data_IF_892417524264
#
_entry.id   IF_892417524264
#
_cell.length_a   1.000
_cell.length_b   1.000
_cell.length_c   1.000
_cell.angle_alpha   90.00
_cell.angle_beta   90.00
_cell.angle_gamma   90.00
#
_symmetry.space_group_name_H-M   'P 1'
#
loop_
_entity.id
_entity.type
_entity.pdbx_description
1 polymer ?
#
# COMPACT_ATOMS: atom_id res chain seq x y z
N UNK A 1 -18.81 7.77 -16.19
CA UNK A 1 -18.48 6.84 -15.18
C UNK A 1 -16.88 6.76 -15.33
N UNK A 2 -16.61 7.17 -13.13
CA UNK A 2 -15.00 7.27 -13.08
C UNK A 2 -14.35 6.09 -13.85
N UNK A 3 -13.39 6.11 -14.63
CA UNK A 3 -12.58 4.89 -15.01
C UNK A 3 -11.77 4.48 -13.75
N UNK A 4 -12.18 3.21 -12.78
CA UNK A 4 -11.62 2.49 -11.85
C UNK A 4 -10.13 2.77 -12.05
N UNK A 5 -9.56 2.07 -10.82
CA UNK A 5 -8.24 1.80 -10.63
C UNK A 5 -7.71 0.58 -11.55
N UNK A 6 -6.47 -0.11 -11.89
CA UNK A 6 -6.02 -1.49 -11.77
C UNK A 6 -5.19 -1.67 -10.95
N UNK A 7 -5.18 -3.03 -10.90
CA UNK A 7 -3.92 -3.35 -9.45
C UNK A 7 -2.88 -2.62 -10.10
N UNK A 8 -2.15 -2.87 -11.31
CA UNK A 8 -0.76 -2.55 -12.14
C UNK A 8 -0.50 -0.90 -11.93
N UNK A 9 -2.08 -0.05 -11.74
CA UNK A 9 -1.55 1.29 -11.45
C UNK A 9 -1.35 1.44 -10.12
N UNK A 10 -2.36 0.67 -9.23
CA UNK A 10 -1.94 0.90 -7.83
C UNK A 10 -0.16 0.90 -7.00
N UNK A 11 0.03 -0.42 -7.89
CA UNK A 11 1.38 -1.03 -7.75
C UNK A 11 2.53 0.07 -8.23
N UNK A 12 2.21 0.78 -9.50
CA UNK A 12 3.24 2.01 -9.76
C UNK A 12 3.42 3.24 -9.14
N UNK A 13 2.23 3.75 -8.54
CA UNK A 13 1.69 4.97 -7.63
C UNK A 13 2.46 4.43 -6.47
N UNK A 14 2.04 3.53 -5.97
CA UNK A 14 2.98 3.22 -4.14
C UNK A 14 4.24 3.19 -4.57
N UNK A 15 5.16 2.08 -5.40
CA UNK A 15 6.18 1.94 -5.81
C UNK A 15 7.03 3.37 -6.00
N UNK A 16 6.50 4.20 -6.75
CA UNK A 16 6.78 5.62 -7.00
C UNK A 16 7.12 6.07 -5.53
N UNK A 17 5.35 6.32 -5.03
CA UNK A 17 5.80 7.00 -3.68
C UNK A 17 6.72 6.72 -2.70
N UNK A 18 7.31 5.57 -2.11
CA UNK A 18 8.09 4.78 -1.54
C UNK A 18 9.75 5.41 -2.41
N UNK A 19 9.86 5.72 -3.60
CA UNK A 19 11.19 6.09 -4.19
C UNK A 19 11.25 7.06 -4.32
N UNK A 20 10.22 7.52 -4.31
CA UNK A 20 10.51 9.55 -4.20
C UNK A 20 10.73 9.70 -2.27
N UNK A 21 10.51 9.21 -1.49
CA UNK A 21 10.72 8.54 -0.05
C UNK A 21 12.62 8.39 -0.11
N UNK A 22 12.97 8.11 -0.53
CA UNK A 22 14.28 6.94 -0.96
C UNK A 22 14.33 5.13 -0.19
N UNK A 23 12.81 5.27 -0.20
CA UNK A 23 12.79 3.29 0.00
C UNK A 23 12.73 2.92 -1.34
N UNK A 24 13.61 1.80 -1.52
CA UNK A 24 13.71 0.56 -2.33
C UNK A 24 12.58 -0.23 -1.87
N UNK A 25 11.77 -0.40 -2.71
CA UNK A 25 11.02 -1.58 -2.52
C UNK A 25 11.26 -2.89 -3.78
N UNK A 26 10.89 -3.91 -3.73
CA UNK A 26 10.73 -4.67 -5.39
C UNK A 26 8.90 -4.62 -4.95
N UNK A 27 9.11 -4.58 -6.40
CA UNK A 27 7.69 -4.14 -7.45
C UNK A 27 6.94 -5.54 -7.29
N UNK A 28 7.57 -6.87 -7.42
CA UNK A 28 6.68 -7.66 -7.88
C UNK A 28 5.72 -8.57 -6.08
N UNK A 29 6.86 -8.57 -5.29
CA UNK A 29 6.45 -8.49 -3.31
C UNK A 29 5.33 -7.72 -3.44
N UNK A 30 5.51 -5.96 -3.86
CA UNK A 30 4.16 -4.98 -3.66
C UNK A 30 3.11 -5.50 -4.48
N UNK A 31 3.21 -6.19 -5.60
CA UNK A 31 1.65 -6.88 -6.11
C UNK A 31 1.31 -7.84 -5.46
N UNK A 32 2.22 -8.84 -5.63
CA UNK A 32 1.68 -10.03 -4.92
C UNK A 32 0.73 -9.54 -3.03
N UNK A 33 1.26 -9.06 -2.34
CA UNK A 33 0.63 -8.29 -1.51
C UNK A 33 -0.36 -7.63 -1.63
N UNK A 34 -0.49 -6.65 -2.40
CA UNK A 34 -1.41 -5.98 -2.56
C UNK A 34 -2.63 -6.94 -3.38
N UNK A 35 -2.52 -7.68 -4.16
CA UNK A 35 -2.98 -8.46 -5.03
C UNK A 35 -3.84 -9.74 -3.58
N UNK A 36 -3.31 -9.84 -2.58
CA UNK A 36 -3.74 -10.73 -1.54
C UNK A 36 -4.53 -10.06 -0.86
N UNK A 37 -4.46 -9.05 -0.57
CA UNK A 37 -5.43 -8.03 0.14
C UNK A 37 -6.59 -7.46 -0.46
N UNK A 38 -6.36 -7.13 -2.18
CA UNK A 38 -7.72 -7.21 -2.96
C UNK A 38 -8.67 -8.17 -3.17
N UNK A 39 -8.28 -9.37 -3.06
CA UNK A 39 -9.13 -10.71 -2.72
C UNK A 39 -9.62 -10.46 -1.40
N UNK A 40 -9.30 -10.65 -0.20
CA UNK A 40 -9.33 -10.28 1.12
C UNK A 40 -10.61 -9.34 1.32
N UNK A 41 -10.70 -8.53 0.39
CA UNK A 41 -11.61 -7.01 0.95
C UNK A 41 -12.77 -7.90 -0.39
N UNK A 42 -12.90 -8.27 -1.54
CA UNK A 42 -13.73 -9.14 -2.52
C UNK A 42 -14.34 -10.00 -1.81
N UNK A 43 -13.32 -11.02 -0.96
CA UNK A 43 -14.17 -12.04 -0.31
C UNK A 43 -15.14 -11.67 0.82
N UNK A 44 -14.63 -10.52 1.81
CA UNK A 44 -15.54 -9.87 2.51
C UNK A 44 -16.80 -8.77 2.32
N UNK A 45 -16.39 -8.52 1.28
CA UNK A 45 -17.69 -7.56 0.85
C UNK A 45 -18.63 -8.24 -0.33
N UNK A 46 -18.45 -9.46 -0.41
CA UNK A 46 -19.33 -10.75 -1.28
C UNK A 46 -18.95 -10.28 -2.88
N UNK A 47 -18.07 -9.80 -3.09
CA UNK A 47 -17.74 -8.74 -4.74
C UNK A 47 -16.89 -9.82 -5.25
N UNK A 48 -16.48 -9.30 -6.88
CA UNK A 48 -15.05 -9.75 -7.22
C UNK A 48 -14.33 -8.69 -7.10
N UNK A 49 -12.39 -8.79 -7.24
CA UNK A 49 -11.75 -7.90 -7.45
C UNK A 49 -11.86 -6.63 -8.28
N UNK A 50 -12.19 -7.41 -9.68
CA UNK A 50 -12.56 -6.06 -10.57
C UNK A 50 -13.45 -5.10 -9.57
N UNK A 51 -14.71 -4.89 -9.56
CA UNK A 51 -15.48 -4.84 -8.77
C UNK A 51 -14.68 -4.18 -7.64
N UNK A 52 -13.93 -4.64 -6.71
CA UNK A 52 -13.47 -3.86 -5.48
C UNK A 52 -12.18 -2.62 -6.06
N UNK A 53 -11.58 -2.90 -7.47
CA UNK A 53 -10.94 -2.01 -7.85
C UNK A 53 -11.32 -0.96 -9.07
N UNK A 54 -13.05 -1.34 -9.49
CA UNK A 54 -13.65 -0.16 -9.82
C UNK A 54 -14.31 0.80 -8.83
N UNK A 55 -14.70 0.17 -7.96
CA UNK A 55 -16.07 0.64 -7.14
C UNK A 55 -15.33 1.57 -5.48
N UNK A 56 -14.20 0.36 -5.18
CA UNK A 56 -13.38 0.86 -3.88
C UNK A 56 -12.46 1.58 -3.84
N UNK A 57 -11.35 0.95 -4.67
CA UNK A 57 -10.22 1.61 -4.71
C UNK A 57 -10.41 3.04 -5.92
N UNK A 58 -9.94 4.08 -5.33
CA UNK A 58 -9.73 5.17 -5.85
C UNK A 58 -8.98 5.74 -6.33
N UNK A 59 -8.78 6.89 -7.42
CA UNK A 59 -7.55 7.27 -7.78
C UNK A 59 -6.65 7.79 -6.52
N UNK A 60 -5.26 7.17 -6.72
CA UNK A 60 -4.54 8.06 -5.40
C UNK A 60 -4.93 7.02 -4.20
N UNK A 61 -5.10 5.62 -4.35
CA UNK A 61 -5.11 4.79 -3.34
C UNK A 61 -3.60 4.06 -2.99
N UNK A 62 -3.07 4.16 -4.00
CA UNK A 62 -1.92 3.30 -4.13
C UNK A 62 -0.67 4.28 -3.19
N UNK A 63 -1.07 5.63 -3.47
CA UNK A 63 -0.30 6.55 -2.66
C UNK A 63 -0.29 6.56 -1.18
N UNK A 64 -1.69 6.72 -1.05
CA UNK A 64 -2.37 6.76 0.56
C UNK A 64 -1.64 5.91 1.06
N UNK A 65 -2.21 4.67 0.83
CA UNK A 65 -1.08 2.82 1.58
C UNK A 65 0.26 3.68 1.72
N UNK A 66 0.74 4.50 0.40
CA UNK A 66 2.49 4.35 0.52
C UNK A 66 2.68 5.46 1.69
N UNK A 67 1.86 6.02 1.99
CA UNK A 67 2.07 6.83 2.62
C UNK A 67 1.80 7.05 4.52
N UNK A 68 0.84 5.96 4.62
CA UNK A 68 0.51 5.13 5.96
C UNK A 68 1.80 4.14 6.10
N UNK A 69 1.96 3.01 5.35
CA UNK A 69 3.57 2.44 5.34
C UNK A 69 4.75 3.48 5.79
N UNK A 70 4.66 4.34 5.03
CA UNK A 70 5.56 5.09 5.76
C UNK A 70 5.87 5.71 6.48
N UNK A 71 4.51 6.07 7.69
CA UNK A 71 4.39 6.80 8.74
C UNK A 71 4.37 5.93 9.80
N UNK A 72 4.35 4.17 9.24
CA UNK A 72 4.48 3.05 10.45
C UNK A 72 6.18 2.91 10.41
N UNK A 73 6.96 2.93 9.50
CA UNK A 73 8.21 2.62 9.56
C UNK A 73 8.85 3.94 9.97
N UNK A 74 8.72 5.26 9.86
CA UNK A 74 9.21 6.21 10.54
C UNK A 74 8.58 6.45 12.32
N UNK A 75 7.53 5.67 12.36
CA UNK A 75 7.18 5.60 13.68
C UNK A 75 8.01 4.26 14.59
N UNK A 76 7.98 3.21 13.56
CA UNK A 76 9.26 1.95 14.28
C UNK A 76 10.21 2.85 14.43
N UNK A 77 11.03 3.56 13.32
CA UNK A 77 12.42 3.23 13.41
C UNK A 77 12.92 4.56 14.60
N UNK A 78 11.76 5.56 15.30
CA UNK A 78 11.44 6.42 16.03
C UNK A 78 11.11 5.51 17.82
N UNK A 79 10.63 4.60 17.42
CA UNK A 79 10.18 3.30 18.69
C UNK A 79 11.69 2.76 18.99
N UNK A 80 12.67 2.36 17.60
CA UNK A 80 13.89 1.38 17.90
C UNK A 80 15.17 2.58 18.19
N UNK A 81 14.67 3.49 18.42
CA UNK A 81 15.75 4.95 18.60
C UNK A 81 15.75 5.37 20.54
N UNK A 82 14.77 4.71 20.83
CA UNK A 82 14.26 5.39 22.25
C UNK A 82 14.62 4.19 23.65
N UNK A 83 14.98 3.22 22.99
CA UNK A 83 15.73 2.44 24.31
C UNK A 83 17.28 2.27 24.62
N UNK A 84 17.92 3.04 25.43
CA UNK A 84 19.21 2.55 26.08
C UNK A 84 18.58 2.52 27.23
N UNK A 85 18.25 1.41 27.94
CA UNK A 85 18.47 1.25 29.37
C UNK A 85 19.64 1.82 29.77
N UNK A 86 19.88 2.69 30.41
CA UNK A 86 21.61 3.29 31.31
C UNK A 86 21.80 2.16 32.03
N UNK A 87 22.91 2.06 31.79
CA UNK A 87 24.08 1.37 32.86
C UNK A 87 25.38 1.79 32.53
#
# INVERSE_FOLDING_TARGET
>A
MPAGTTLARLVDEFVTTMRQRGMMIDRRTVEEEMSERIAEIAERLDVDTETVLREHARVGWGAEMAAAVIAQVRDESLLGATVKPGR
#
